data_IF_608595199913
#
_entry.id   IF_608595199913
#
_cell.length_a   1.000
_cell.length_b   1.000
_cell.length_c   1.000
_cell.angle_alpha   90.00
_cell.angle_beta   90.00
_cell.angle_gamma   90.00
#
_symmetry.space_group_name_H-M   'P 1'
#
loop_
_entity.id
_entity.type
_entity.pdbx_description
1 polymer ?
#
# COMPACT_ATOMS: atom_id res chain seq x y z
N UNK A 1 -9.94 1.16 -15.96
CA UNK A 1 -9.89 2.85 -15.49
C UNK A 1 -8.50 2.66 -15.30
N UNK A 2 -7.78 3.60 -15.54
CA UNK A 2 -6.38 3.31 -15.31
C UNK A 2 -5.88 3.70 -13.59
N UNK A 3 -6.36 2.85 -13.11
CA UNK A 3 -5.95 2.84 -11.24
C UNK A 3 -5.66 0.83 -11.18
N UNK A 4 -4.10 1.06 -10.47
CA UNK A 4 -3.52 -0.20 -10.14
C UNK A 4 -4.36 -0.97 -8.51
N UNK A 5 -4.90 -2.15 -9.02
CA UNK A 5 -5.65 -3.04 -8.18
C UNK A 5 -4.70 -3.52 -6.70
N UNK A 6 -3.21 -3.08 -6.96
CA UNK A 6 -2.47 -2.96 -5.55
C UNK A 6 -2.84 -1.19 -4.97
N UNK A 7 -3.19 -0.49 -5.61
CA UNK A 7 -3.77 1.12 -5.14
C UNK A 7 -4.76 0.50 -4.05
N UNK A 8 -5.90 -0.43 -4.22
CA UNK A 8 -7.21 -0.75 -3.41
C UNK A 8 -7.51 0.80 -3.04
N UNK A 9 -8.50 1.07 -4.74
CA UNK A 9 -8.22 2.55 -4.92
C UNK A 9 -10.08 2.34 -5.12
N UNK A 10 -11.17 2.72 -4.66
CA UNK A 10 -12.66 2.11 -5.23
C UNK A 10 -12.87 3.51 -6.39
N UNK A 11 -14.03 3.20 -7.15
CA UNK A 11 -14.35 4.10 -8.25
C UNK A 11 -14.64 5.54 -8.20
N UNK A 12 -14.56 5.99 -6.56
CA UNK A 12 -15.08 6.87 -6.40
C UNK A 12 -14.04 8.02 -6.17
N UNK A 13 -12.84 7.27 -6.26
CA UNK A 13 -11.37 7.50 -6.04
C UNK A 13 -11.44 8.53 -4.63
N UNK A 14 -11.09 7.97 -4.11
CA UNK A 14 -11.15 8.75 -1.93
C UNK A 14 -9.97 8.72 -1.80
N UNK A 15 -8.95 8.82 -2.90
CA UNK A 15 -7.52 8.98 -2.69
C UNK A 15 -6.61 9.22 -4.28
N UNK A 16 -6.16 9.62 -4.46
CA UNK A 16 -5.33 10.33 -5.79
C UNK A 16 -4.27 9.06 -5.84
N UNK A 17 -5.25 8.24 -7.18
CA UNK A 17 -4.50 7.31 -7.90
C UNK A 17 -2.82 7.83 -8.53
N UNK A 18 -2.21 6.75 -8.72
CA UNK A 18 -0.93 7.23 -9.47
C UNK A 18 -0.88 8.05 -10.76
N UNK A 19 -1.89 7.38 -11.60
CA UNK A 19 -2.45 8.50 -12.37
C UNK A 19 -2.73 9.95 -12.60
N UNK A 20 -3.47 10.18 -11.63
CA UNK A 20 -3.80 11.24 -11.38
C UNK A 20 -2.62 12.42 -10.27
N UNK A 21 -1.80 11.97 -9.60
CA UNK A 21 -0.81 12.23 -8.91
C UNK A 21 0.03 12.39 -10.54
N UNK A 22 0.62 12.24 -10.80
CA UNK A 22 1.41 12.03 -12.51
C UNK A 22 0.71 13.05 -13.21
N UNK A 23 -0.48 13.21 -12.94
CA UNK A 23 -1.26 14.58 -13.75
C UNK A 23 -0.86 15.61 -12.71
N UNK A 24 -1.16 15.57 -12.19
CA UNK A 24 -0.94 16.82 -10.89
C UNK A 24 0.35 17.43 -10.60
N UNK A 25 1.36 16.07 -11.17
CA UNK A 25 2.89 16.93 -10.60
C UNK A 25 3.20 17.00 -11.85
N UNK A 26 2.95 16.95 -13.27
CA UNK A 26 3.06 17.57 -14.33
C UNK A 26 3.14 19.02 -14.62
N UNK A 27 2.00 19.54 -13.81
CA UNK A 27 1.73 21.26 -13.66
C UNK A 27 2.27 21.59 -12.16
N UNK A 28 3.39 20.71 -11.62
CA UNK A 28 3.50 21.36 -10.25
C UNK A 28 2.50 21.07 -9.19
N UNK A 29 1.69 20.29 -8.89
CA UNK A 29 1.02 20.55 -8.07
C UNK A 29 0.92 18.93 -7.05
N UNK A 30 0.64 19.80 -5.94
CA UNK A 30 0.32 18.31 -4.88
C UNK A 30 -1.23 18.75 -4.74
N UNK A 31 -2.36 17.92 -4.04
CA UNK A 31 -3.11 18.49 -3.82
C UNK A 31 -3.57 17.22 -2.51
N UNK A 32 -4.23 17.94 -1.65
CA UNK A 32 -4.35 17.60 0.07
C UNK A 32 -5.10 16.42 0.38
N UNK A 33 -5.64 15.63 0.83
CA UNK A 33 -6.33 14.65 1.49
C UNK A 33 -7.58 14.98 1.03
N UNK A 34 -7.68 16.24 1.66
CA UNK A 34 -9.37 16.83 2.17
C UNK A 34 -9.55 18.23 0.74
N UNK A 35 -8.25 18.67 0.03
CA UNK A 35 -8.74 19.21 -1.25
C UNK A 35 -9.11 18.29 -2.24
N UNK A 36 -8.19 17.17 -2.56
CA UNK A 36 -8.81 16.07 -3.83
C UNK A 36 -10.08 15.31 -3.05
N UNK A 37 -10.98 15.27 -1.99
CA UNK A 37 -12.66 15.05 -1.40
C UNK A 37 -13.10 16.06 -1.95
N UNK A 38 -12.91 17.16 -2.23
CA UNK A 38 -13.88 18.65 -2.57
C UNK A 38 -13.98 18.54 -4.14
N UNK A 39 -12.88 17.75 -4.58
CA UNK A 39 -13.00 18.13 -6.80
C UNK A 39 -14.04 17.09 -6.71
N UNK A 40 -15.08 17.37 -7.63
CA UNK A 40 -16.11 16.46 -8.61
C UNK A 40 -15.05 14.96 -8.46
N UNK A 41 -16.29 14.18 -8.79
CA UNK A 41 -15.79 12.50 -8.78
C UNK A 41 -15.34 12.55 -10.88
N UNK A 42 -16.26 13.87 -11.07
CA UNK A 42 -16.12 13.52 -12.90
C UNK A 42 -14.40 13.99 -13.39
N UNK A 43 -14.14 15.19 -12.47
CA UNK A 43 -12.86 15.85 -12.74
C UNK A 43 -12.01 15.18 -12.29
N UNK A 44 -12.01 14.16 -10.86
CA UNK A 44 -10.87 13.53 -10.24
C UNK A 44 -10.49 12.27 -11.43
N UNK A 45 -11.67 11.44 -12.14
CA UNK A 45 -11.89 10.58 -13.03
C UNK A 45 -10.57 11.55 -14.59
N UNK A 46 -11.22 12.62 -15.12
CA UNK A 46 -10.47 13.60 -15.68
C UNK A 46 -9.13 13.90 -15.97
N UNK A 47 -8.82 13.46 -14.22
CA UNK A 47 -7.46 13.78 -13.82
C UNK A 47 -6.69 12.21 -14.22
N UNK A 48 -7.42 11.05 -13.70
CA UNK A 48 -6.89 9.64 -14.19
C UNK A 48 -6.93 9.41 -15.30
N UNK A 49 -7.68 10.26 -16.43
CA UNK A 49 -7.59 9.56 -17.39
C UNK A 49 -6.24 10.66 -18.16
N UNK A 50 -5.75 12.00 -17.68
CA UNK A 50 -5.11 12.20 -18.24
C UNK A 50 -3.61 11.87 -17.72
N UNK A 51 -3.43 11.46 -16.89
CA UNK A 51 -2.50 11.18 -15.77
C UNK A 51 -2.51 9.53 -16.69
N UNK A 52 -3.12 8.89 -17.13
CA UNK A 52 -2.73 7.74 -18.28
C UNK A 52 -2.30 7.58 -19.38
N UNK A 53 -2.01 8.61 -19.88
CA UNK A 53 -1.63 8.83 -21.67
C UNK A 53 -0.84 9.15 -21.42
N UNK A 54 0.07 8.65 -22.58
CA UNK A 54 1.79 8.63 -23.06
C UNK A 54 2.41 10.46 -22.85
N UNK A 55 1.45 11.08 -23.08
CA UNK A 55 1.87 12.78 -22.75
C UNK A 55 0.38 13.33 -22.00
N UNK A 56 0.94 13.57 -20.85
CA UNK A 56 -0.32 14.68 -19.57
C UNK A 56 -1.13 15.97 -20.84
N UNK A 57 -1.99 16.02 -20.94
CA UNK A 57 -2.36 17.36 -21.11
C UNK A 57 -2.57 18.56 -20.16
N UNK A 58 -1.65 18.97 -20.31
CA UNK A 58 -1.24 20.04 -19.32
C UNK A 58 -2.58 21.54 -18.72
N UNK A 59 -2.88 21.59 -20.31
CA UNK A 59 -4.00 22.62 -20.01
C UNK A 59 -4.87 22.40 -19.26
N UNK A 60 -5.37 20.97 -19.68
CA UNK A 60 -6.92 20.05 -19.24
C UNK A 60 -6.17 20.06 -17.51
N UNK A 61 -5.39 19.52 -17.15
CA UNK A 61 -5.26 19.35 -16.09
C UNK A 61 -4.79 20.47 -15.06
N UNK A 62 -4.53 21.74 -15.81
CA UNK A 62 -4.23 23.24 -14.87
C UNK A 62 -5.79 23.42 -14.91
N UNK A 63 -6.56 23.40 -15.92
CA UNK A 63 -8.19 24.02 -15.32
C UNK A 63 -8.48 23.30 -14.23
N UNK A 64 -8.60 21.97 -14.19
CA UNK A 64 -9.26 21.29 -12.91
C UNK A 64 -8.47 21.97 -11.86
N UNK A 65 -6.99 21.97 -11.59
CA UNK A 65 -6.33 22.80 -10.56
C UNK A 65 -6.63 23.59 -9.74
N UNK A 66 -6.85 24.87 -10.92
CA UNK A 66 -7.51 26.12 -11.33
C UNK A 66 -8.90 26.20 -9.66
N UNK A 67 -9.41 24.76 -10.38
CA UNK A 67 -10.90 25.20 -9.41
C UNK A 67 -11.00 24.23 -7.48
N UNK A 68 -9.32 24.13 -7.42
CA UNK A 68 -9.42 23.26 -6.29
C UNK A 68 -8.98 24.73 -5.67
N UNK A 69 -9.36 25.00 -4.28
CA UNK A 69 -8.85 25.51 -3.06
C UNK A 69 -7.55 26.37 -2.92
N UNK A 70 -6.90 27.40 -3.20
CA UNK A 70 -5.43 27.45 -3.17
C UNK A 70 -4.70 26.97 -1.80
N UNK A 71 -5.58 27.10 -0.41
CA UNK A 71 -5.03 26.60 1.14
C UNK A 71 -5.54 24.92 1.20
N UNK A 72 -5.61 23.90 -0.06
CA UNK A 72 -5.93 22.70 -0.28
C UNK A 72 -4.56 22.07 -1.35
N UNK A 73 -3.79 23.05 -2.05
CA UNK A 73 -2.82 22.54 -3.12
C UNK A 73 -1.33 22.91 -2.36
N UNK A 74 -0.41 22.49 -2.66
CA UNK A 74 0.91 22.39 -2.48
C UNK A 74 1.80 22.90 -3.38
N UNK A 75 2.32 23.86 -3.83
CA UNK A 75 3.26 24.22 -4.98
C UNK A 75 4.44 23.23 -5.04
N UNK A 76 4.85 22.32 -5.78
CA UNK A 76 5.65 21.28 -5.65
C UNK A 76 6.95 21.23 -7.71
N UNK A 77 7.84 21.28 -7.71
CA UNK A 77 8.93 21.20 -8.44
C UNK A 77 8.00 20.21 -9.53
N UNK A 78 7.77 20.76 -10.78
CA UNK A 78 7.01 19.90 -11.78
C UNK A 78 7.68 18.67 -11.81
N UNK A 79 7.38 17.60 -12.20
CA UNK A 79 7.86 16.18 -12.48
C UNK A 79 8.02 15.94 -13.96
N UNK A 80 8.64 15.66 -14.59
CA UNK A 80 9.10 14.89 -15.51
C UNK A 80 8.77 13.87 -15.29
N UNK A 81 7.71 12.94 -16.79
CA UNK A 81 8.20 11.48 -16.82
C UNK A 81 9.86 10.54 -16.42
N UNK A 82 9.61 9.36 -16.05
CA UNK A 82 10.81 9.05 -16.41
C UNK A 82 11.10 8.48 -17.74
N UNK A 83 12.82 8.48 -17.97
CA UNK A 83 12.65 8.49 -19.83
C UNK A 83 12.73 7.13 -20.15
N UNK A 84 12.11 6.56 -21.45
CA UNK A 84 11.65 5.58 -21.91
C UNK A 84 13.43 4.98 -22.56
N UNK A 85 13.83 6.02 -22.19
CA UNK A 85 15.77 5.08 -23.11
C UNK A 85 16.87 4.98 -21.93
N UNK A 86 16.11 5.24 -20.23
CA UNK A 86 17.11 5.09 -19.13
C UNK A 86 15.96 4.96 -18.24
N UNK A 87 16.62 3.60 -17.28
CA UNK A 87 16.18 3.28 -15.93
C UNK A 87 16.43 4.10 -14.93
N UNK A 88 15.73 4.70 -13.95
CA UNK A 88 16.25 5.78 -13.10
C UNK A 88 16.90 4.82 -12.18
N UNK A 89 18.19 5.41 -11.52
CA UNK A 89 19.04 5.25 -10.78
C UNK A 89 19.05 4.08 -9.43
N UNK A 90 17.80 5.22 -8.43
CA UNK A 90 16.92 5.23 -7.44
C UNK A 90 16.18 3.61 -7.92
N UNK A 91 15.49 3.63 -9.06
CA UNK A 91 14.63 2.27 -9.01
C UNK A 91 15.24 1.42 -9.17
N UNK A 92 16.37 1.55 -10.07
CA UNK A 92 17.75 0.17 -10.10
C UNK A 92 18.10 -0.23 -9.03
N UNK A 93 18.41 0.98 -7.65
CA UNK A 93 18.94 0.28 -6.37
C UNK A 93 17.78 -0.33 -5.97
N UNK A 94 16.40 -0.40 -6.12
CA UNK A 94 15.52 -0.09 -5.27
C UNK A 94 15.21 -1.80 -5.75
N UNK A 95 14.92 -1.81 -7.11
CA UNK A 95 14.92 -3.37 -7.58
C UNK A 95 15.85 -4.40 -7.03
N UNK A 96 17.28 -3.52 -6.87
CA UNK A 96 18.64 -5.05 -6.95
C UNK A 96 18.72 -5.94 -7.87
N UNK A 97 19.92 -6.53 -7.86
CA UNK A 97 20.17 -7.15 -9.23
C UNK A 97 19.31 -8.57 -9.71
N UNK A 98 18.21 -8.91 -8.56
CA UNK A 98 17.58 -10.13 -8.74
C UNK A 98 16.08 -9.68 -9.22
N UNK A 99 15.92 -8.43 -9.55
CA UNK A 99 14.79 -7.94 -9.98
C UNK A 99 15.24 -7.05 -11.37
N UNK A 100 16.21 -6.81 -11.79
CA UNK A 100 16.86 -5.81 -12.99
C UNK A 100 15.44 -5.80 -14.00
N UNK A 101 14.86 -4.65 -13.95
CA UNK A 101 13.86 -4.71 -15.32
C UNK A 101 14.94 -4.39 -16.84
N UNK A 102 15.08 -5.30 -17.85
CA UNK A 102 15.92 -4.97 -19.29
C UNK A 102 15.24 -4.04 -20.33
N UNK A 103 16.12 -3.33 -20.37
CA UNK A 103 16.14 -1.62 -20.89
C UNK A 103 14.77 -1.75 -22.26
N UNK A 104 14.77 -3.17 -23.46
CA UNK A 104 13.45 -3.31 -24.01
C UNK A 104 12.21 -3.63 -23.04
N UNK A 105 12.04 -3.87 -21.65
CA UNK A 105 10.90 -4.45 -21.03
C UNK A 105 10.07 -2.75 -20.48
N UNK A 106 11.28 -2.32 -20.48
CA UNK A 106 11.33 -0.70 -19.64
C UNK A 106 10.74 0.18 -20.58
N UNK A 107 11.25 -0.05 -21.80
CA UNK A 107 10.92 0.30 -23.04
C UNK A 107 9.40 0.42 -23.55
N UNK A 108 8.94 -0.95 -23.45
CA UNK A 108 7.72 -1.73 -23.63
C UNK A 108 6.44 -1.04 -22.73
N UNK A 109 6.88 -0.29 -21.82
CA UNK A 109 5.19 -0.25 -20.38
C UNK A 109 5.38 0.85 -20.62
N UNK A 110 4.53 1.68 -20.47
CA UNK A 110 2.95 3.02 -20.51
C UNK A 110 4.55 4.15 -19.86
N UNK A 111 3.91 5.36 -20.36
CA UNK A 111 4.56 6.41 -19.63
C UNK A 111 4.24 6.02 -17.83
N UNK A 112 2.79 6.25 -17.60
CA UNK A 112 2.37 6.02 -16.04
C UNK A 112 3.07 4.57 -15.31
N UNK A 113 3.15 3.51 -16.20
CA UNK A 113 3.93 2.51 -15.89
C UNK A 113 5.09 2.48 -15.49
N UNK A 114 6.00 3.17 -15.87
CA UNK A 114 7.14 4.29 -15.57
C UNK A 114 7.55 4.83 -14.54
N UNK A 115 6.42 6.05 -14.88
CA UNK A 115 6.06 6.97 -13.38
C UNK A 115 6.13 6.07 -12.52
N UNK A 116 5.22 5.52 -11.93
CA UNK A 116 4.45 4.51 -11.17
C UNK A 116 6.07 3.85 -9.94
N UNK A 117 6.75 3.04 -11.15
CA UNK A 117 7.86 2.57 -10.44
C UNK A 117 9.14 3.31 -10.02
N UNK A 118 9.06 4.36 -11.08
CA UNK A 118 9.90 5.37 -10.28
C UNK A 118 9.30 6.27 -9.23
N UNK A 119 8.10 6.28 -8.96
CA UNK A 119 7.59 7.24 -7.83
C UNK A 119 7.67 5.97 -6.13
N UNK A 120 7.56 4.77 -6.63
CA UNK A 120 7.68 3.51 -5.57
C UNK A 120 9.17 3.25 -5.31
N UNK A 121 10.31 3.64 -5.90
CA UNK A 121 11.54 3.27 -5.52
C UNK A 121 11.95 3.38 -4.00
N UNK A 122 10.97 4.55 -2.85
CA UNK A 122 11.33 4.36 -1.68
C UNK A 122 10.77 3.29 -1.30
N UNK A 123 9.49 3.17 -1.43
CA UNK A 123 8.44 2.04 -1.02
C UNK A 123 8.71 0.54 -1.88
N UNK A 124 9.86 0.10 -1.19
CA UNK A 124 9.69 -1.00 -1.54
C UNK A 124 8.62 -2.81 -1.79
N UNK A 125 7.93 -2.41 -0.66
CA UNK A 125 6.72 -3.42 -0.43
C UNK A 125 5.66 -2.93 -1.68
N UNK A 126 5.14 -1.81 -1.84
CA UNK A 126 4.82 -1.59 -2.67
C UNK A 126 4.73 -1.65 -4.25
N UNK A 127 6.68 -1.12 -4.55
CA UNK A 127 7.24 -1.40 -5.61
C UNK A 127 7.06 -3.13 -5.80
N UNK A 128 7.52 -4.15 -5.24
CA UNK A 128 6.87 -5.56 -4.95
C UNK A 128 5.59 -5.50 -5.74
N UNK A 129 4.47 -5.23 -5.17
CA UNK A 129 3.33 -5.33 -5.63
C UNK A 129 2.94 -4.85 -7.39
N UNK A 130 3.87 -3.85 -7.60
CA UNK A 130 3.43 -3.20 -8.33
C UNK A 130 3.91 -4.14 -9.45
N UNK A 131 4.97 -4.66 -9.80
CA UNK A 131 5.97 -5.31 -10.59
C UNK A 131 5.47 -6.64 -10.97
N UNK A 132 5.06 -7.04 -9.47
CA UNK A 132 3.75 -8.31 -9.43
C UNK A 132 2.74 -8.66 -10.24
N UNK A 133 1.75 -7.17 -10.35
CA UNK A 133 0.84 -6.82 -10.63
C UNK A 133 0.97 -6.88 -12.82
N UNK A 134 2.36 -5.92 -12.74
CA UNK A 134 2.74 -6.11 -14.24
C UNK A 134 3.23 -6.67 -14.95
N UNK A 135 3.51 -8.16 -14.03
CA UNK A 135 3.64 -9.47 -14.80
C UNK A 135 2.69 -10.44 -15.13
N UNK A 136 1.87 -10.29 -13.63
CA UNK A 136 0.42 -10.51 -14.50
C UNK A 136 -0.60 -10.24 -15.44
N UNK A 137 0.02 -8.95 -15.36
CA UNK A 137 -0.85 -8.12 -16.56
C UNK A 137 -0.01 -8.41 -17.83
N UNK A 138 0.86 -9.24 -17.94
CA UNK A 138 1.98 -9.52 -19.17
C UNK A 138 2.69 -8.28 -19.57
N UNK A 139 2.81 -7.02 -18.86
CA UNK A 139 3.43 -6.44 -19.45
C UNK A 139 5.26 -6.26 -19.23
N UNK A 140 5.06 -6.92 -18.22
CA UNK A 140 6.73 -7.39 -17.82
C UNK A 140 6.86 -8.76 -17.85
N UNK A 141 8.10 -9.33 -17.98
CA UNK A 141 8.01 -11.15 -18.28
C UNK A 141 7.88 -11.52 -16.64
N UNK A 142 7.26 -12.86 -16.58
CA UNK A 142 7.53 -13.42 -15.30
C UNK A 142 8.24 -13.88 -14.76
N UNK A 143 8.97 -13.33 -13.26
CA UNK A 143 10.44 -13.71 -12.98
C UNK A 143 10.07 -14.42 -12.18
N UNK A 144 10.82 -15.80 -11.73
CA UNK A 144 10.40 -16.79 -10.56
C UNK A 144 10.97 -15.65 -9.65
N UNK A 145 10.42 -14.85 -8.57
CA UNK A 145 11.02 -13.90 -7.73
C UNK A 145 10.50 -14.37 -6.21
N UNK A 146 11.31 -15.29 -5.71
CA UNK A 146 11.19 -15.11 -3.82
C UNK A 146 9.89 -14.22 -3.55
N UNK A 147 9.78 -14.34 -2.05
CA UNK A 147 8.72 -13.45 -1.56
C UNK A 147 9.49 -11.88 -1.48
N UNK A 148 8.76 -10.89 -0.98
CA UNK A 148 9.28 -9.77 -0.57
C UNK A 148 10.01 -10.01 0.62
N UNK A 149 11.20 -9.54 0.93
CA UNK A 149 11.77 -9.48 2.16
C UNK A 149 12.27 -7.47 2.56
N UNK A 150 12.19 -7.37 3.67
CA UNK A 150 12.37 -6.10 4.12
C UNK A 150 11.69 -5.98 5.39
N UNK A 151 12.11 -4.87 5.95
CA UNK A 151 11.93 -4.31 7.53
C UNK A 151 9.97 -4.67 7.53
N UNK A 152 9.93 -5.45 8.18
CA UNK A 152 8.07 -5.60 8.68
C UNK A 152 8.24 -5.92 9.80
N UNK A 153 6.64 -5.39 10.23
CA UNK A 153 6.32 -5.34 11.71
C UNK A 153 5.62 -6.74 12.06
N UNK A 154 6.04 -7.80 12.76
CA UNK A 154 5.50 -8.88 12.88
C UNK A 154 4.93 -8.61 14.58
N UNK A 155 3.88 -10.15 14.37
CA UNK A 155 3.01 -9.86 15.88
C UNK A 155 2.90 -11.37 15.66
N UNK A 156 2.83 -12.12 16.37
CA UNK A 156 1.84 -13.15 16.31
C UNK A 156 0.47 -13.77 17.84
N UNK A 157 0.15 -14.57 17.36
CA UNK A 157 -1.23 -15.16 18.39
C UNK A 157 -1.53 -16.17 18.18
N UNK A 158 -0.89 -16.93 19.81
CA UNK A 158 -1.37 -18.17 19.76
C UNK A 158 -2.38 -18.74 20.71
N UNK A 159 -3.60 -19.44 20.13
CA UNK A 159 -4.23 -19.91 21.10
C UNK A 159 -4.76 -21.73 20.35
N UNK A 160 -5.98 -21.96 21.35
CA UNK A 160 -5.91 -23.03 20.90
C UNK A 160 -6.70 -23.33 19.64
N UNK A 161 -6.14 -25.01 18.58
CA UNK A 161 -6.25 -24.93 17.32
C UNK A 161 -7.68 -24.99 16.84
N UNK A 162 -8.41 -25.08 18.01
CA UNK A 162 -10.09 -25.38 17.47
C UNK A 162 -11.02 -23.83 17.25
N UNK A 163 -10.36 -23.35 18.48
CA UNK A 163 -10.44 -21.62 18.15
C UNK A 163 -10.26 -21.05 17.13
N UNK A 164 -9.07 -21.27 16.69
CA UNK A 164 -8.77 -20.40 15.54
C UNK A 164 -9.20 -21.09 14.51
N UNK A 165 -9.99 -22.03 14.18
CA UNK A 165 -10.25 -22.81 13.40
C UNK A 165 -11.88 -22.31 13.31
N UNK A 166 -12.67 -22.52 14.34
CA UNK A 166 -13.99 -21.13 14.56
C UNK A 166 -13.88 -19.67 14.40
N UNK A 167 -12.75 -19.37 14.89
CA UNK A 167 -12.75 -17.76 14.22
C UNK A 167 -12.54 -17.39 12.99
N UNK A 168 -11.93 -18.53 12.09
CA UNK A 168 -11.91 -18.59 10.60
C UNK A 168 -13.18 -19.16 9.87
N UNK A 169 -14.05 -19.49 10.55
CA UNK A 169 -15.21 -20.00 10.13
C UNK A 169 -16.50 -19.08 9.93
N UNK A 170 -17.03 -18.87 8.87
CA UNK A 170 -17.74 -17.68 7.74
C UNK A 170 -18.97 -17.68 9.02
N UNK A 171 -19.43 -18.11 10.13
CA UNK A 171 -20.16 -18.30 10.82
C UNK A 171 -19.52 -17.06 12.18
N UNK A 172 -18.86 -17.04 12.10
CA UNK A 172 -18.23 -16.60 13.37
C UNK A 172 -18.16 -14.58 13.19
N UNK A 173 -18.40 -14.03 13.49
CA UNK A 173 -19.07 -12.83 13.27
C UNK A 173 -18.96 -13.07 11.68
N UNK A 174 -19.83 -13.62 11.13
CA UNK A 174 -20.67 -13.55 9.68
C UNK A 174 -19.10 -13.99 8.93
N UNK A 175 -18.12 -13.92 9.13
CA UNK A 175 -16.79 -14.35 8.49
C UNK A 175 -15.70 -13.07 8.76
N UNK A 176 -16.40 -11.99 9.20
CA UNK A 176 -15.75 -10.84 9.48
C UNK A 176 -14.46 -10.73 10.55
N UNK A 177 -14.75 -11.62 11.28
CA UNK A 177 -12.96 -11.85 12.38
C UNK A 177 -12.02 -10.65 11.63
N UNK A 178 -11.51 -11.83 10.78
CA UNK A 178 -10.02 -11.17 10.44
C UNK A 178 -9.98 -9.80 9.64
N UNK A 179 -11.19 -9.42 8.93
CA UNK A 179 -11.55 -8.10 8.32
C UNK A 179 -11.73 -7.26 9.50
N UNK A 180 -12.38 -7.59 10.17
CA UNK A 180 -12.37 -6.41 11.41
C UNK A 180 -11.07 -6.10 11.96
N UNK A 181 -10.67 -7.24 12.27
CA UNK A 181 -9.01 -7.33 12.73
C UNK A 181 -7.90 -5.91 12.28
N UNK A 182 -7.98 -6.54 10.98
CA UNK A 182 -7.24 -6.01 10.09
C UNK A 182 -7.83 -4.31 9.97
N UNK A 183 -8.78 -4.29 10.08
CA UNK A 183 -9.38 -3.03 10.40
C UNK A 183 -9.24 -2.27 11.21
N UNK A 184 -8.91 -2.76 12.30
CA UNK A 184 -8.18 -2.18 13.67
C UNK A 184 -7.09 -1.93 13.66
N UNK A 185 -6.46 -2.56 13.02
CA UNK A 185 -5.01 -2.62 12.69
C UNK A 185 -4.77 -1.30 12.11
N UNK A 186 -5.41 -1.35 11.18
CA UNK A 186 -5.41 0.05 9.51
C UNK A 186 -5.26 1.33 9.98
N UNK A 187 -6.70 1.05 11.23
CA UNK A 187 -6.95 2.91 12.08
C UNK A 187 -5.85 2.91 12.82
N UNK A 188 -5.03 2.07 13.78
CA UNK A 188 -4.37 2.33 15.00
C UNK A 188 -2.83 2.78 14.07
N UNK A 189 -2.87 2.60 12.81
CA UNK A 189 -1.34 2.26 12.02
C UNK A 189 -1.64 4.02 11.59
N UNK A 190 -2.89 4.99 11.34
CA UNK A 190 -3.27 5.87 11.10
C UNK A 190 -3.28 7.12 12.01
N UNK A 191 -3.42 6.23 13.67
CA UNK A 191 -3.02 7.27 14.76
C UNK A 191 -1.67 7.36 15.49
N UNK A 192 -1.19 6.51 14.74
CA UNK A 192 0.22 6.49 15.49
C UNK A 192 1.36 7.50 15.95
N UNK A 193 1.11 8.25 15.01
CA UNK A 193 1.85 9.73 15.27
C UNK A 193 1.29 10.30 16.96
N UNK A 194 -0.15 10.25 16.80
CA UNK A 194 -0.70 10.69 17.65
C UNK A 194 -0.82 10.33 19.22
N UNK A 195 0.23 8.92 19.34
CA UNK A 195 0.44 7.94 20.43
C UNK A 195 2.04 8.10 20.94
N UNK A 196 2.91 8.25 20.01
CA UNK A 196 4.26 8.15 20.00
C UNK A 196 4.75 9.49 20.08
N UNK A 197 4.52 10.46 19.10
CA UNK A 197 4.72 11.80 19.20
C UNK A 197 6.58 12.09 18.67
N UNK A 198 6.95 10.92 18.13
CA UNK A 198 7.91 10.67 16.99
C UNK A 198 7.97 11.36 15.62
N UNK A 199 6.86 11.34 15.12
CA UNK A 199 6.31 11.73 13.56
C UNK A 199 5.38 12.42 13.77
N UNK A 200 4.86 13.44 14.51
CA UNK A 200 3.47 14.24 14.21
C UNK A 200 3.51 15.00 12.77
N UNK A 201 4.69 15.27 12.12
CA UNK A 201 4.82 15.66 10.88
C UNK A 201 4.93 15.00 9.49
N UNK A 202 5.10 13.39 9.59
CA UNK A 202 4.64 12.43 8.71
C UNK A 202 3.03 12.12 8.57
N UNK A 203 2.67 12.60 7.24
CA UNK A 203 1.33 11.72 6.84
C UNK A 203 1.91 9.94 6.68
N UNK A 204 0.88 9.37 7.58
CA UNK A 204 0.66 8.13 7.06
C UNK A 204 0.20 7.97 5.66
N UNK A 205 0.62 6.98 4.90
CA UNK A 205 0.75 6.93 3.59
C UNK A 205 -0.06 5.17 3.83
N UNK A 206 0.68 4.57 2.98
CA UNK A 206 0.18 3.19 2.04
C UNK A 206 0.20 2.65 4.01
N UNK A 207 -0.60 1.32 4.10
CA UNK A 207 -1.30 0.38 5.25
C UNK A 207 -1.24 -0.76 4.70
N UNK A 208 -0.24 -1.60 4.71
CA UNK A 208 -0.33 -3.27 4.27
C UNK A 208 0.00 -4.08 5.76
N UNK A 209 -1.03 -4.39 5.84
CA UNK A 209 -1.25 -5.59 7.14
C UNK A 209 -2.10 -6.64 6.80
N UNK A 210 -1.24 -7.78 6.54
CA UNK A 210 -2.26 -9.30 6.38
C UNK A 210 -2.12 -10.08 7.75
N UNK A 211 -2.73 -11.43 7.59
CA UNK A 211 -2.06 -12.65 8.61
C UNK A 211 -1.87 -13.67 7.81
N UNK A 212 -1.45 -14.68 8.27
CA UNK A 212 -1.30 -15.98 8.02
C UNK A 212 -1.48 -16.74 9.19
N UNK A 213 -1.64 -18.40 9.13
CA UNK A 213 -1.33 -19.64 9.71
C UNK A 213 0.31 -19.42 10.21
N UNK A 214 0.76 -19.62 11.45
CA UNK A 214 2.21 -20.00 11.87
C UNK A 214 2.16 -21.26 11.51
N UNK A 215 3.50 -22.27 11.60
CA UNK A 215 3.50 -23.90 11.31
C UNK A 215 3.08 -24.36 12.50
N UNK A 216 3.08 -23.85 13.86
CA UNK A 216 2.39 -24.32 15.34
C UNK A 216 0.72 -24.25 14.84
N UNK A 217 -0.02 -25.73 15.35
CA UNK A 217 -1.45 -24.97 15.75
C UNK A 217 -1.71 -24.33 16.59
N UNK A 218 -2.91 -23.86 15.70
CA UNK A 218 -3.63 -22.53 16.43
C UNK A 218 -2.29 -21.17 16.57
N UNK A 219 -1.51 -21.23 16.06
CA UNK A 219 -1.05 -19.82 15.41
C UNK A 219 -1.06 -18.77 14.98
N UNK A 220 -0.96 -17.87 14.47
CA UNK A 220 -1.59 -16.77 13.79
C UNK A 220 -0.52 -15.52 13.98
N UNK A 221 -0.17 -15.46 12.80
CA UNK A 221 0.82 -14.46 12.06
C UNK A 221 0.35 -13.10 11.43
N UNK A 222 0.58 -11.70 12.27
CA UNK A 222 0.27 -10.71 11.88
C UNK A 222 1.61 -10.12 11.25
N UNK A 223 1.49 -9.26 9.93
CA UNK A 223 2.37 -8.87 9.63
C UNK A 223 2.10 -7.39 9.18
N UNK A 224 3.05 -6.31 8.91
CA UNK A 224 2.09 -5.09 9.04
C UNK A 224 3.48 -4.39 7.78
N UNK A 225 3.64 -3.42 7.10
CA UNK A 225 4.39 -2.61 6.63
C UNK A 225 3.62 -1.48 6.13
N UNK A 226 3.64 -0.01 7.27
CA UNK A 226 3.07 0.89 6.89
C UNK A 226 4.47 2.10 6.34
N UNK A 227 3.70 2.81 5.14
CA UNK A 227 4.93 3.74 4.65
C UNK A 227 4.41 5.15 4.87
N UNK A 228 5.11 6.20 4.99
CA UNK A 228 4.34 7.53 4.75
C UNK A 228 4.24 7.71 2.91
N UNK A 229 3.80 8.86 3.15
CA UNK A 229 3.59 9.67 1.55
C UNK A 229 4.75 9.44 0.64
N UNK A 230 5.84 9.71 1.32
CA UNK A 230 7.52 10.08 0.59
C UNK A 230 7.53 8.06 0.34
N UNK A 231 7.34 7.46 0.75
CA UNK A 231 7.69 5.82 0.66
C UNK A 231 8.30 5.54 1.43
N UNK A 232 8.86 6.40 2.79
CA UNK A 232 9.43 5.79 4.32
C UNK A 232 8.56 5.05 5.04
N UNK A 233 9.54 4.10 5.21
CA UNK A 233 9.07 2.81 6.21
C UNK A 233 9.04 3.87 7.78
N UNK A 234 7.40 3.26 8.72
CA UNK A 234 7.33 4.04 9.56
C UNK A 234 6.95 2.37 10.55
N UNK A 235 8.40 2.69 11.23
CA UNK A 235 8.40 1.42 12.15
C UNK A 235 7.50 1.09 13.28
N UNK A 236 6.98 2.68 13.84
CA UNK A 236 6.05 2.59 15.31
C UNK A 236 4.75 2.49 14.84
N UNK A 237 4.35 2.87 13.50
CA UNK A 237 3.02 2.60 12.96
C UNK A 237 2.80 1.34 12.48
N UNK A 238 3.79 0.55 11.98
CA UNK A 238 3.87 -0.58 11.63
C UNK A 238 3.37 -1.91 12.51
N UNK A 239 4.24 -1.82 13.42
CA UNK A 239 4.03 -2.16 15.06
C UNK A 239 3.01 -2.35 15.45
N UNK A 240 2.35 -1.13 15.81
CA UNK A 240 1.54 -0.81 16.45
C UNK A 240 0.08 -1.24 15.01
N UNK A 241 0.02 -1.78 13.92
CA UNK A 241 -1.16 -2.08 13.88
C UNK A 241 -1.09 -3.43 13.61
N UNK A 242 0.04 -4.37 13.42
CA UNK A 242 0.14 -6.24 13.59
C UNK A 242 0.07 -6.23 15.21
N UNK A 243 0.17 -5.16 16.53
CA UNK A 243 -0.40 -5.79 17.53
C UNK A 243 -1.69 -5.40 17.55
N UNK A 244 -2.17 -4.58 17.27
CA UNK A 244 -3.72 -4.27 17.58
C UNK A 244 -4.53 -4.77 16.41
N UNK A 245 -4.10 -5.62 15.42
CA UNK A 245 -4.37 -6.66 14.87
C UNK A 245 -4.80 -8.33 15.69
N UNK A 246 -3.44 -8.04 16.34
CA UNK A 246 -3.33 -9.67 17.53
C UNK A 246 -4.48 -9.35 18.69
N UNK A 247 -4.07 -7.95 19.36
CA UNK A 247 -5.30 -8.10 20.30
C UNK A 247 -6.72 -7.75 19.64
N UNK A 248 -7.33 -7.61 18.56
CA UNK A 248 -8.72 -7.47 18.25
C UNK A 248 -9.04 -8.92 18.23
N UNK A 249 -8.46 -9.60 17.52
CA UNK A 249 -8.00 -11.12 17.90
C UNK A 249 -8.55 -11.49 19.04
N UNK A 250 -7.72 -11.35 19.54
CA UNK A 250 -7.78 -11.41 21.10
C UNK A 250 -9.08 -11.43 21.51
N UNK A 251 -9.46 -10.02 22.13
CA UNK A 251 -10.70 -9.45 22.04
C UNK A 251 -11.87 -10.49 21.49
N UNK A 252 -12.00 -10.79 20.28
CA UNK A 252 -13.52 -11.20 19.75
C UNK A 252 -13.10 -13.09 20.17
N UNK A 253 -12.22 -13.81 20.59
CA UNK A 253 -11.68 -14.86 21.07
C UNK A 253 -11.70 -15.39 22.53
N UNK A 254 -11.94 -14.07 23.14
CA UNK A 254 -11.59 -14.42 24.93
C UNK A 254 -12.16 -15.40 25.77
N UNK A 255 -13.93 -15.29 25.06
CA UNK A 255 -14.84 -16.44 25.67
C UNK A 255 -14.68 -17.53 25.62
N UNK A 256 -14.14 -17.90 24.11
CA UNK A 256 -13.72 -19.05 23.97
C UNK A 256 -11.84 -19.74 24.07
N UNK A 257 -11.71 -18.70 24.62
CA UNK A 257 -10.17 -19.04 24.55
C UNK A 257 -9.79 -17.83 25.59
N UNK A 258 -9.55 -17.98 26.77
CA UNK A 258 -9.48 -17.16 28.09
C UNK A 258 -7.39 -17.22 28.02
N UNK A 259 -6.86 -18.38 27.71
CA UNK A 259 -5.76 -18.63 27.82
C UNK A 259 -4.62 -17.80 26.19
N UNK A 260 -5.93 -17.57 25.06
CA UNK A 260 -5.12 -17.01 24.11
C UNK A 260 -3.86 -15.85 24.73
N UNK A 261 -2.44 -15.95 23.74
CA UNK A 261 -1.46 -15.30 24.02
C UNK A 261 -1.01 -14.38 23.37
N UNK A 262 -1.00 -13.21 23.31
CA UNK A 262 0.07 -12.54 22.18
C UNK A 262 1.68 -12.01 22.36
N UNK A 263 2.60 -12.99 21.54
CA UNK A 263 3.63 -12.68 21.85
C UNK A 263 4.38 -12.56 20.00
N UNK A 264 5.77 -12.38 20.53
CA UNK A 264 6.80 -11.67 19.29
C UNK A 264 6.09 -10.47 18.44
N UNK A 265 6.00 -9.28 19.45
CA UNK A 265 5.77 -8.32 18.32
C UNK A 265 7.18 -7.42 17.99
N UNK A 266 7.85 -7.51 16.95
CA UNK A 266 9.27 -7.08 16.30
C UNK A 266 8.57 -6.43 15.20
N UNK A 267 10.01 -5.53 14.88
CA UNK A 267 10.44 -5.13 13.78
C UNK A 267 11.59 -5.89 13.42
N UNK A 268 11.61 -6.80 12.29
CA UNK A 268 12.55 -7.63 11.51
C UNK A 268 12.57 -7.29 9.65
N UNK A 269 14.00 -7.78 9.78
CA UNK A 269 13.83 -8.07 8.19
C UNK A 269 13.76 -9.57 8.11
N UNK A 270 12.83 -9.46 7.36
CA UNK A 270 11.85 -10.88 6.88
C UNK A 270 11.08 -11.07 5.99
N UNK A 271 10.84 -12.19 4.79
CA UNK A 271 9.91 -12.34 3.85
C UNK A 271 8.92 -12.16 4.36
N UNK A 272 7.87 -11.25 3.27
CA UNK A 272 6.68 -11.19 3.58
C UNK A 272 5.91 -12.67 3.52
N UNK A 273 4.89 -12.91 4.44
CA UNK A 273 4.70 -14.77 4.49
C UNK A 273 3.35 -14.35 4.88
N UNK A 274 2.58 -13.74 4.38
CA UNK A 274 1.28 -13.12 4.89
C UNK A 274 0.29 -12.88 3.46
N UNK A 275 -1.30 -12.74 3.82
CA UNK A 275 -2.02 -12.92 2.75
C UNK A 275 -1.69 -13.81 0.95
N UNK A 276 -1.06 -14.73 1.26
CA UNK A 276 -1.24 -15.53 0.25
C UNK A 276 -2.94 -15.64 -0.53
N UNK A 277 -2.37 -15.84 -1.48
CA UNK A 277 -4.30 -15.90 -2.33
C UNK A 277 -5.48 -16.52 -1.69
N UNK A 278 -5.97 -15.52 -0.72
CA UNK A 278 -7.65 -15.42 -0.46
C UNK A 278 -8.21 -15.34 -1.42
N UNK A 279 -9.11 -16.11 -2.03
CA UNK A 279 -9.89 -15.82 -2.90
C UNK A 279 -10.36 -14.54 -2.83
N UNK A 280 -10.56 -13.19 -3.69
CA UNK A 280 -11.07 -12.09 -3.67
C UNK A 280 -12.54 -12.46 -3.92
N UNK A 281 -13.40 -11.69 -3.23
CA UNK A 281 -14.97 -11.91 -3.18
C UNK A 281 -15.24 -11.35 -4.80
#
# INVERSE_FOLDING_TARGET
MAVYDFEDIGPDLDRPPFAALRALQAVGVLVTPRGWQQVEVEARQVLVEEGSRERVDLLAVRTIANGIAANQIKLVSRSVDPSRDELPVELAKALGPQRAIPLHEWQGITALDRFMLASLSYNTRLLWRALDELERGGKLERRRRGAWSGAVARCELITRPDVLAQFMDPRFLEGRGPVLARGAGRRAARRASEIFDLQVDVEVGPIELDWGALDQPGGMLWQAHVSGWDGSFLPAASLQAAITAAVAVHDMIKELDPRASISVATIAEEPWQVGGDTPSD
#
